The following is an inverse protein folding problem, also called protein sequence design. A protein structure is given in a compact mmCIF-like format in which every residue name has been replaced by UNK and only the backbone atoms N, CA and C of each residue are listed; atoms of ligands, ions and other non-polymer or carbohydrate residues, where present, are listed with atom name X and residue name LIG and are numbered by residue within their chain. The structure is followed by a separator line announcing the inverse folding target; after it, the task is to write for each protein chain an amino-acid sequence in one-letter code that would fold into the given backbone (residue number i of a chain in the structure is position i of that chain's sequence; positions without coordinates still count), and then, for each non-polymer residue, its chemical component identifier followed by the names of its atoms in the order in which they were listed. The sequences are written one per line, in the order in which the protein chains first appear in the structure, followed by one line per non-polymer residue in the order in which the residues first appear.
data_IF_058432293255
#
_entry.id   IF_058432293255
#
_cell.length_a   1.000
_cell.length_b   1.000
_cell.length_c   1.000
_cell.angle_alpha   90.00
_cell.angle_beta   90.00
_cell.angle_gamma   90.00
#
_symmetry.space_group_name_H-M   'P 1'
#
loop_
_entity.id
_entity.type
_entity.pdbx_description
1 polymer ?
#
# COMPACT_ATOMS: atom_id res chain seq x y z
N UNK A 1 -10.14 16.62 15.20
CA UNK A 1 -9.76 15.53 15.21
C UNK A 1 -9.25 15.29 14.15
N UNK A 2 -8.05 14.42 14.45
CA UNK A 2 -7.21 13.70 12.62
C UNK A 2 -8.00 12.35 12.79
N UNK A 3 -8.35 11.84 11.71
CA UNK A 3 -9.02 10.39 11.43
C UNK A 3 -7.65 9.23 11.85
N UNK A 4 -8.15 8.42 12.68
CA UNK A 4 -7.58 7.14 12.71
C UNK A 4 -8.03 5.63 12.77
N UNK A 5 -7.30 4.51 11.97
CA UNK A 5 -8.23 3.75 11.17
C UNK A 5 -7.89 2.62 12.71
N UNK A 6 -7.15 2.76 13.61
CA UNK A 6 -6.69 2.08 14.69
C UNK A 6 -6.26 2.66 15.53
N UNK A 7 -6.25 3.74 15.84
CA UNK A 7 -5.44 4.60 16.90
C UNK A 7 -3.98 5.35 16.00
N UNK A 8 -3.85 4.37 14.83
CA UNK A 8 -2.76 5.35 13.91
C UNK A 8 -3.42 6.18 13.19
N UNK A 9 -2.32 7.02 12.53
CA UNK A 9 -3.05 8.12 11.59
C UNK A 9 -2.46 8.41 10.49
N UNK A 10 -3.64 8.21 9.31
CA UNK A 10 -3.65 7.85 8.26
C UNK A 10 -1.99 8.24 7.01
N UNK A 11 -0.78 8.66 7.75
CA UNK A 11 0.17 9.20 6.91
C UNK A 11 1.44 7.66 7.52
N UNK A 12 1.20 7.86 8.85
CA UNK A 12 1.83 6.79 9.49
C UNK A 12 1.46 5.17 8.77
N UNK A 13 -0.04 5.07 8.41
CA UNK A 13 -0.01 3.76 7.79
C UNK A 13 0.59 3.72 6.66
N UNK A 14 0.51 4.91 5.92
CA UNK A 14 0.78 4.71 4.20
C UNK A 14 2.45 4.18 4.74
N UNK A 15 3.15 5.31 5.33
CA UNK A 15 4.52 4.91 5.62
C UNK A 15 4.93 3.08 6.17
N UNK A 16 3.95 2.67 7.11
CA UNK A 16 3.99 1.11 7.30
C UNK A 16 4.07 0.40 6.51
N UNK A 17 2.57 0.45 5.79
CA UNK A 17 2.36 -0.41 4.81
C UNK A 17 3.49 0.20 3.75
N UNK A 18 3.69 0.78 3.14
CA UNK A 18 4.45 1.13 2.10
C UNK A 18 5.67 0.44 2.78
N UNK A 19 6.46 1.00 3.45
CA UNK A 19 7.72 0.31 4.24
C UNK A 19 7.83 -1.17 3.95
N UNK A 20 6.56 -2.05 4.48
CA UNK A 20 6.65 -3.32 4.37
C UNK A 20 6.65 -3.79 3.16
N UNK A 21 5.81 -3.40 2.14
CA UNK A 21 5.75 -3.83 0.76
C UNK A 21 6.83 -3.78 -0.04
N UNK A 22 7.68 -2.83 0.61
CA UNK A 22 9.41 -2.07 0.23
C UNK A 22 9.92 -3.63 0.45
N UNK A 23 10.19 -3.52 1.48
CA UNK A 23 11.07 -4.35 2.63
C UNK A 23 10.82 -5.78 2.04
N UNK A 24 9.40 -6.57 1.70
CA UNK A 24 8.84 -7.51 1.25
C UNK A 24 9.52 -8.00 0.09
N UNK A 25 9.51 -6.94 -1.17
CA UNK A 25 10.04 -6.97 -2.72
C UNK A 25 11.48 -7.60 -2.65
N UNK A 26 12.17 -6.73 -1.96
CA UNK A 26 13.49 -6.71 -1.49
C UNK A 26 14.01 -7.93 -1.26
N UNK A 27 13.46 -8.21 0.12
CA UNK A 27 13.60 -9.38 0.74
C UNK A 27 13.19 -10.80 -0.51
N UNK A 28 11.99 -10.70 -1.17
CA UNK A 28 11.70 -11.84 -1.96
C UNK A 28 12.31 -11.98 -3.68
N UNK A 29 13.44 -10.79 -3.49
CA UNK A 29 14.50 -10.71 -4.70
C UNK A 29 15.46 -11.20 -4.16
N UNK A 30 16.19 -11.48 -3.34
CA UNK A 30 17.18 -11.94 -2.47
C UNK A 30 17.18 -13.44 -2.23
N UNK A 31 15.95 -13.53 -1.62
CA UNK A 31 15.51 -15.14 -1.29
C UNK A 31 15.27 -15.73 -2.80
N UNK A 32 14.92 -14.91 -3.66
CA UNK A 32 14.89 -15.82 -4.71
C UNK A 32 15.93 -15.97 -5.58
N UNK A 33 17.17 -15.71 -5.30
CA UNK A 33 18.56 -15.73 -5.83
C UNK A 33 18.53 -14.83 -7.28
N UNK A 34 17.80 -14.06 -6.82
CA UNK A 34 18.20 -12.79 -7.80
C UNK A 34 16.92 -13.41 -8.91
N UNK A 35 16.22 -14.45 -9.30
CA UNK A 35 15.91 -15.23 -10.34
C UNK A 35 14.92 -14.34 -10.84
N UNK A 36 14.29 -13.73 -9.95
CA UNK A 36 13.72 -12.68 -11.13
C UNK A 36 13.22 -11.27 -11.21
N UNK A 37 13.25 -10.22 -11.79
CA UNK A 37 13.13 -9.09 -11.68
C UNK A 37 11.63 -8.51 -11.07
N UNK A 38 10.78 -9.17 -11.65
CA UNK A 38 9.26 -9.18 -11.19
C UNK A 38 8.63 -9.18 -9.32
N UNK A 39 9.87 -10.04 -9.17
CA UNK A 39 9.79 -10.23 -7.23
C UNK A 39 10.10 -8.75 -6.54
N UNK A 40 10.42 -7.38 -7.52
CA UNK A 40 10.20 -6.63 -6.91
C UNK A 40 9.27 -5.33 -6.93
N UNK A 41 8.01 -5.90 -7.93
CA UNK A 41 6.84 -5.34 -8.10
C UNK A 41 6.40 -4.67 -6.66
N UNK A 42 6.30 -5.36 -5.90
CA UNK A 42 6.24 -5.03 -3.80
C UNK A 42 6.90 -4.14 -4.02
N UNK A 43 8.21 -4.00 -3.85
CA UNK A 43 8.88 -2.59 -3.66
C UNK A 43 8.31 -1.40 -4.64
N UNK A 44 8.43 -1.45 -5.89
CA UNK A 44 7.97 -0.69 -6.88
C UNK A 44 6.30 0.01 -6.39
N UNK A 45 5.62 -0.98 -6.15
CA UNK A 45 4.04 -0.31 -5.74
C UNK A 45 4.35 0.60 -4.23
N UNK A 46 5.10 -0.70 -2.81
CA UNK A 46 5.02 -0.08 -1.74
C UNK A 46 6.05 1.21 -1.55
N UNK A 47 6.84 2.00 -2.54
CA UNK A 47 7.89 2.99 -2.31
C UNK A 47 7.30 3.94 -1.82
N UNK A 48 6.45 4.31 -3.74
CA UNK A 48 5.85 5.21 -3.48
C UNK A 48 4.80 5.27 -2.42
N UNK A 49 4.05 4.39 -1.66
CA UNK A 49 3.15 4.74 -0.74
C UNK A 49 3.63 4.71 0.34
N UNK A 50 5.00 4.58 0.45
CA UNK A 50 5.98 4.94 1.72
C UNK A 50 6.49 6.52 1.78
N UNK A 51 6.82 6.67 0.43
CA UNK A 51 7.69 8.44 0.14
C UNK A 51 6.09 9.22 0.33
N UNK A 52 5.02 8.92 -0.34
CA UNK A 52 3.94 9.90 0.15
C UNK A 52 3.33 10.12 1.28
N UNK A 53 3.30 9.05 2.10
CA UNK A 53 3.26 9.19 3.47
C UNK A 53 3.80 9.70 4.58
N UNK A 54 5.38 9.53 4.00
CA UNK A 54 6.31 10.89 4.82
C UNK A 54 6.04 12.00 4.13
N UNK A 55 5.92 12.58 3.15
CA UNK A 55 5.40 13.94 2.66
C UNK A 55 3.95 14.41 3.27
N UNK A 56 3.09 13.46 3.20
CA UNK A 56 2.00 13.76 3.67
C UNK A 56 2.18 14.03 5.55
N UNK A 57 2.80 13.27 6.29
CA UNK A 57 3.40 13.88 7.36
C UNK A 57 4.38 14.93 7.73
N UNK A 58 5.37 15.36 6.95
CA UNK A 58 5.92 16.96 6.65
C UNK A 58 5.06 17.93 6.46
N UNK A 59 4.50 17.92 5.37
CA UNK A 59 3.41 18.52 4.61
C UNK A 59 2.50 18.53 5.04
N UNK A 60 1.32 18.87 5.83
CA UNK A 60 0.10 18.87 6.56
C UNK A 60 -0.34 19.84 5.21
N UNK A 61 0.03 20.92 5.00
CA UNK A 61 -1.05 21.18 4.22
C UNK A 61 -1.23 20.84 2.54
N UNK A 62 -0.21 20.22 2.48
CA UNK A 62 -0.58 19.05 1.08
C UNK A 62 -1.22 18.00 1.02
N UNK A 63 -1.28 17.10 2.49
CA UNK A 63 -1.75 16.12 2.99
C UNK A 63 -3.01 15.23 2.05
N UNK A 64 -3.97 15.67 1.28
CA UNK A 64 -4.95 15.71 0.51
C UNK A 64 -4.09 15.18 -0.63
N UNK A 65 -3.32 15.87 -1.39
CA UNK A 65 -3.07 15.30 -2.49
C UNK A 65 -1.66 13.89 -2.40
N UNK A 66 -0.81 13.77 -1.57
CA UNK A 66 0.27 13.05 -1.26
C UNK A 66 -0.89 11.60 -0.69
N UNK A 67 -2.32 11.99 -0.39
CA UNK A 67 -2.76 10.87 0.27
C UNK A 67 -3.76 10.17 -0.93
N UNK A 68 -4.19 11.18 -1.77
CA UNK A 68 -4.57 10.70 -3.36
C UNK A 68 -3.69 9.97 -3.98
N UNK A 69 -2.57 10.59 -4.27
CA UNK A 69 -1.34 9.38 -4.62
C UNK A 69 -0.70 8.52 -4.19
N UNK A 70 -0.86 8.58 -3.23
CA UNK A 70 -0.58 7.02 -2.04
C UNK A 70 -1.91 5.80 -2.18
N UNK A 71 -2.99 6.48 -2.24
CA UNK A 71 -4.35 5.33 -2.33
C UNK A 71 -4.35 4.83 -3.88
N UNK A 72 -3.60 5.48 -5.14
CA UNK A 72 -3.66 5.07 -6.14
C UNK A 72 -2.32 4.15 -6.21
N UNK A 73 -1.71 4.53 -5.80
CA UNK A 73 -0.36 3.03 -5.74
C UNK A 73 -1.04 1.56 -4.92
N UNK A 74 -2.00 2.39 -3.81
CA UNK A 74 -2.59 0.75 -2.76
C UNK A 74 -3.11 -0.07 -3.95
N UNK A 75 -4.32 0.85 -4.57
CA UNK A 75 -5.23 0.13 -5.91
C UNK A 75 -4.49 -0.63 -6.50
N UNK A 76 -3.61 0.03 -7.56
CA UNK A 76 -2.41 -0.56 -8.52
C UNK A 76 -1.87 -1.83 -7.89
N UNK A 77 -1.98 -2.10 -6.55
CA UNK A 77 -1.04 -3.04 -5.44
C UNK A 77 -1.92 -4.04 -5.44
N UNK A 78 -3.28 -3.53 -4.93
CA UNK A 78 -4.40 -4.75 -4.80
C UNK A 78 -4.79 -5.36 -6.15
N UNK A 79 -4.61 -4.41 -7.53
CA UNK A 79 -5.18 -4.98 -8.59
C UNK A 79 -3.80 -5.94 -9.28
N UNK A 80 -3.06 -5.82 -8.84
CA UNK A 80 -1.75 -6.62 -9.49
C UNK A 80 -1.74 -8.20 -8.36
N UNK A 81 -2.21 -7.77 -6.81
CA UNK A 81 -2.54 -9.08 -6.01
C UNK A 81 -3.58 -9.47 -6.83
N UNK A 82 -4.71 -9.14 -7.48
CA UNK A 82 -5.47 -9.89 -7.94
C UNK A 82 -5.52 -11.49 -8.65
N UNK A 83 -4.49 -11.39 -9.01
CA UNK A 83 -3.88 -12.76 -9.94
C UNK A 83 -3.79 -14.15 -8.98
N UNK A 84 -4.06 -13.77 -7.86
CA UNK A 84 -3.17 -14.54 -6.54
C UNK A 84 -4.22 -15.82 -7.21
N UNK A 85 -5.35 -15.64 -7.23
CA UNK A 85 -6.20 -17.31 -7.07
C UNK A 85 -5.88 -18.26 -8.34
N UNK A 86 -5.42 -17.69 -9.59
CA UNK A 86 -5.21 -17.97 -10.70
C UNK A 86 -3.95 -18.60 -10.37
N UNK A 87 -2.57 -17.94 -9.50
CA UNK A 87 -1.55 -18.61 -9.18
C UNK A 87 -0.99 -19.87 -8.21
N UNK A 88 -2.55 -19.74 -7.05
CA UNK A 88 -3.07 -20.85 -6.17
C UNK A 88 -3.25 -22.12 -6.98
N UNK A 89 -4.09 -21.81 -8.24
CA UNK A 89 -4.92 -23.11 -9.28
C UNK A 89 -3.44 -23.85 -9.65
N UNK A 90 -2.65 -22.85 -10.03
CA UNK A 90 -0.81 -23.54 -10.74
C UNK A 90 -0.09 -23.91 -9.77
N UNK A 91 -0.01 -25.00 -10.12
CA UNK A 91 0.59 -26.39 -8.89
C UNK A 91 2.26 -25.99 -8.94
N UNK A 92 2.34 -25.72 -9.84
CA UNK A 92 4.47 -25.34 -10.41
C UNK A 92 4.41 -23.79 -9.00
N UNK A 93 3.64 -22.91 -9.02
CA UNK A 93 4.22 -21.83 -8.22
C UNK A 93 4.50 -21.97 -6.99
N UNK A 94 5.84 -20.99 -6.97
CA UNK A 94 6.22 -20.95 -5.83
C UNK A 94 5.97 -20.21 -4.23
N UNK A 95 6.40 -20.53 -3.82
CA UNK A 95 5.95 -19.95 -2.46
C UNK A 95 6.04 -18.23 -2.04
N UNK A 96 6.75 -18.38 -2.63
CA UNK A 96 7.47 -16.58 -2.89
C UNK A 96 6.81 -15.65 -4.23
N UNK A 97 6.47 -16.43 -4.60
CA UNK A 97 5.66 -15.79 -5.78
C UNK A 97 4.11 -15.80 -4.92
N UNK A 98 3.29 -16.48 -4.77
CA UNK A 98 2.02 -16.83 -3.95
C UNK A 98 2.09 -15.47 -2.88
N UNK A 99 3.09 -15.74 -1.58
CA UNK A 99 3.09 -14.69 -0.51
C UNK A 99 3.50 -13.10 -0.89
N UNK A 100 3.55 -12.47 -2.28
CA UNK A 100 4.20 -11.78 -3.03
C UNK A 100 3.01 -11.12 -3.34
N UNK A 101 2.25 -11.69 -4.05
CA UNK A 101 0.79 -11.60 -4.41
C UNK A 101 0.03 -11.60 -3.71
N UNK A 102 -0.28 -12.42 -2.28
CA UNK A 102 -1.19 -12.44 -1.37
C UNK A 102 -0.79 -10.55 -0.61
N UNK A 103 0.66 -10.50 -0.34
CA UNK A 103 0.73 -8.82 0.75
C UNK A 103 0.16 -7.87 -0.50
N UNK A 104 0.20 -7.95 -1.91
CA UNK A 104 -0.27 -6.87 -2.59
C UNK A 104 -1.49 -6.95 -2.89
N UNK A 105 -2.21 -7.96 -2.63
CA UNK A 105 -3.63 -8.38 -2.52
C UNK A 105 -4.48 -7.52 -1.39
N UNK A 106 -3.91 -8.34 -0.42
CA UNK A 106 -4.37 -8.08 1.22
C UNK A 106 -4.12 -6.59 1.84
N UNK A 107 -2.55 -6.55 1.69
CA UNK A 107 -1.60 -4.91 2.13
C UNK A 107 -2.40 -3.92 1.39
N UNK A 108 -2.09 -3.99 0.26
CA UNK A 108 -2.77 -3.27 -0.66
C UNK A 108 -4.34 -2.64 -0.51
N UNK A 109 -5.15 -3.72 -0.47
CA UNK A 109 -6.38 -3.58 -0.37
C UNK A 109 -6.94 -3.03 0.52
N UNK A 110 -6.69 -3.75 2.45
CA UNK A 110 -6.65 -3.22 2.84
C UNK A 110 -6.54 -1.64 3.15
N UNK A 111 -5.23 -1.17 3.07
CA UNK A 111 -4.70 0.23 3.03
C UNK A 111 -5.61 1.67 1.83
N UNK A 112 -5.83 0.80 0.66
CA UNK A 112 -7.10 1.56 -0.21
C UNK A 112 -8.19 1.27 0.36
N UNK A 113 -8.62 0.42 1.35
CA UNK A 113 -10.24 0.87 2.16
C UNK A 113 -10.09 1.71 3.38
N UNK A 114 -9.27 1.61 3.55
CA UNK A 114 -8.46 2.69 4.96
C UNK A 114 -8.66 3.81 4.39
N UNK A 115 -7.44 4.18 3.44
CA UNK A 115 -8.03 5.87 2.71
C UNK A 115 -9.03 6.13 2.27
N UNK A 116 -10.21 5.21 1.51
CA UNK A 116 -11.57 5.55 1.57
C UNK A 116 -12.30 6.25 2.29
N UNK A 117 -11.96 5.27 3.65
CA UNK A 117 -12.73 5.51 5.06
C UNK A 117 -12.39 6.76 5.69
N UNK A 118 -10.57 6.94 5.58
CA UNK A 118 -10.70 8.15 6.07
C UNK A 118 -11.15 9.45 5.18
N UNK A 119 -11.06 9.20 3.51
CA UNK A 119 -11.38 10.24 3.01
C UNK A 119 -13.55 10.47 3.01
N UNK A 120 -13.97 9.86 3.53
CA UNK A 120 -15.78 9.63 3.62
C UNK A 120 -15.63 10.29 5.24
N UNK A 121 -14.98 9.69 6.08
CA UNK A 121 -14.95 10.27 7.24
C UNK A 121 -14.77 12.24 7.59
N UNK A 122 -13.26 12.48 6.83
CA UNK A 122 -13.20 13.97 6.45
C UNK A 122 -14.54 14.98 5.65
N UNK A 123 -14.96 13.76 4.72
CA UNK A 123 -16.57 14.47 3.83
C UNK A 123 -17.81 14.77 5.37
N UNK A 124 -17.92 13.63 5.76
CA UNK A 124 -18.88 14.08 6.92
C UNK A 124 -18.90 14.61 7.85
N UNK A 125 -17.62 14.67 8.38
CA UNK A 125 -17.34 16.05 9.51
C UNK A 125 -17.16 16.74 8.90
N UNK A 126 -17.53 17.55 7.96
CA UNK A 126 -16.89 19.05 7.29
C UNK A 126 -15.26 19.49 7.29
N UNK A 127 -14.74 18.93 7.54
CA UNK A 127 -13.02 18.94 7.53
C UNK A 127 -12.20 19.51 6.38
N UNK A 128 -13.37 19.39 4.75
CA UNK A 128 -12.10 19.83 3.69
C UNK A 128 -12.29 21.03 3.53
N UNK A 129 -13.26 22.49 4.24
CA UNK A 129 -13.56 23.00 4.00
C UNK A 129 -12.98 24.22 4.79
N UNK A 130 -12.21 23.13 5.95
CA UNK A 130 -11.45 24.30 7.28
C UNK A 130 -10.00 24.12 6.82
N UNK A 131 -9.18 24.09 5.73
CA UNK A 131 -7.85 23.81 5.27
C UNK A 131 -7.48 25.01 4.50
#
# INVERSE_FOLDING_TARGET
MAYKMLGIEMPLMSILVGGILSAWGVAAYVISDMASFTALIPTIMGTPIAVCGSAAAQMPSRRKLFMHIAVIFGLLSALGGLRLPMILMDGDSSGILIISHALLLVLGGVYTYACVQSFRWARVNGLIDSE
#
